data_IF_449702725943
#
_entry.id   IF_449702725943
#
_cell.length_a   1.000
_cell.length_b   1.000
_cell.length_c   1.000
_cell.angle_alpha   90.00
_cell.angle_beta   90.00
_cell.angle_gamma   90.00
#
_symmetry.space_group_name_H-M   'P 1'
#
loop_
_entity.id
_entity.type
_entity.pdbx_description
1 polymer ?
#
# COMPACT_ATOMS: atom_id res chain seq x y z
N UNK A 1 -18.21 7.94 21.00
CA UNK A 1 -17.60 6.09 20.89
C UNK A 1 -16.21 5.72 21.40
N UNK A 2 -16.09 4.80 21.77
CA UNK A 2 -14.26 5.01 22.38
C UNK A 2 -13.64 5.17 21.19
N UNK A 3 -12.37 5.66 21.18
CA UNK A 3 -11.10 5.48 19.81
C UNK A 3 -10.89 4.11 19.72
N UNK A 4 -10.22 3.86 18.90
CA UNK A 4 -10.30 2.38 17.91
C UNK A 4 -8.96 2.40 18.61
N UNK A 5 -8.49 1.09 19.25
CA UNK A 5 -7.16 0.74 19.51
C UNK A 5 -6.52 -0.12 18.15
N UNK A 6 -5.31 0.81 18.25
CA UNK A 6 -4.70 0.02 16.73
C UNK A 6 -3.30 -0.42 17.47
N UNK A 7 -3.08 -1.48 17.33
CA UNK A 7 -1.70 -1.94 17.52
C UNK A 7 -0.67 -1.92 15.59
N UNK A 8 0.60 -1.96 15.86
CA UNK A 8 1.41 -1.51 14.78
C UNK A 8 2.31 -2.85 15.31
N UNK A 9 2.91 -3.58 13.82
CA UNK A 9 3.51 -4.10 14.05
C UNK A 9 4.84 -3.65 13.09
N UNK A 10 6.70 -4.34 13.52
CA UNK A 10 7.55 -3.49 13.00
C UNK A 10 7.82 -2.34 13.07
N UNK A 11 7.33 -1.69 14.31
CA UNK A 11 7.25 -0.09 14.83
C UNK A 11 8.41 0.64 15.18
N UNK A 12 9.98 -0.24 14.58
CA UNK A 12 11.33 0.42 14.23
C UNK A 12 11.30 0.41 13.03
N UNK A 13 10.71 0.39 12.12
CA UNK A 13 10.72 -0.26 10.95
C UNK A 13 10.38 1.35 10.14
N UNK A 14 10.87 1.49 8.99
CA UNK A 14 10.72 3.16 8.25
C UNK A 14 9.01 3.42 7.84
N UNK A 15 7.98 2.17 8.38
CA UNK A 15 6.76 2.86 7.82
C UNK A 15 6.06 2.99 9.40
N UNK A 16 6.69 1.59 10.74
CA UNK A 16 6.55 1.68 11.47
C UNK A 16 6.42 3.16 12.26
N UNK A 17 7.09 3.77 12.23
CA UNK A 17 7.50 5.04 12.96
C UNK A 17 6.21 6.12 12.65
N UNK A 18 5.91 5.90 11.14
CA UNK A 18 5.43 6.91 10.59
C UNK A 18 4.22 6.58 11.08
N UNK A 19 4.05 5.71 11.28
CA UNK A 19 2.34 4.57 11.73
C UNK A 19 2.17 5.25 12.80
N UNK A 20 2.97 4.60 13.84
CA UNK A 20 3.09 5.50 15.23
C UNK A 20 2.36 7.10 15.57
N UNK A 21 3.34 7.86 15.04
CA UNK A 21 3.03 9.19 14.71
C UNK A 21 1.76 9.32 13.84
N UNK A 22 1.06 8.28 12.73
CA UNK A 22 -0.03 8.65 12.27
C UNK A 22 -1.53 8.29 13.47
N UNK A 23 -1.35 7.39 14.06
CA UNK A 23 -2.58 7.10 15.36
C UNK A 23 -2.35 7.58 16.35
N UNK A 24 -1.01 8.65 16.67
CA UNK A 24 -1.46 9.50 17.75
C UNK A 24 -1.82 10.75 17.35
N UNK A 25 -1.68 11.31 16.21
CA UNK A 25 -2.20 12.09 15.54
C UNK A 25 -3.79 12.33 14.97
N UNK A 26 -4.35 11.42 14.94
CA UNK A 26 -5.95 10.63 14.41
C UNK A 26 -6.78 10.89 15.60
N UNK A 27 -7.84 12.13 15.46
CA UNK A 27 -8.89 12.12 16.56
C UNK A 27 -9.88 11.24 16.93
N UNK A 28 -10.18 9.39 16.21
CA UNK A 28 -10.77 8.41 16.81
C UNK A 28 -10.17 7.34 16.86
N UNK A 29 -8.50 7.39 16.90
CA UNK A 29 -7.43 6.55 17.34
C UNK A 29 -6.97 6.62 18.65
N UNK A 30 -5.96 5.76 18.91
CA UNK A 30 -5.26 5.29 19.75
C UNK A 30 -4.39 4.14 19.61
N UNK A 31 -3.29 4.75 20.34
CA UNK A 31 -2.23 3.03 19.91
C UNK A 31 -2.28 2.39 21.24
N UNK A 32 -2.43 1.16 21.13
CA UNK A 32 -3.05 0.01 22.12
C UNK A 32 -1.71 -0.59 22.20
N UNK A 33 -0.87 -0.90 20.87
CA UNK A 33 0.36 -1.52 21.23
C UNK A 33 1.00 -1.52 19.93
N UNK A 34 2.52 -1.82 20.57
CA UNK A 34 3.19 -1.64 19.60
C UNK A 34 4.33 -3.25 19.07
N UNK A 35 4.45 -3.72 18.01
CA UNK A 35 5.39 -4.94 18.14
C UNK A 35 6.57 -4.56 17.64
N UNK A 36 7.62 -5.40 17.66
CA UNK A 36 8.64 -5.72 17.01
C UNK A 36 9.14 -7.59 17.20
N UNK A 37 9.96 -7.76 16.32
CA UNK A 37 10.78 -8.94 16.32
C UNK A 37 11.23 -9.25 17.85
N UNK A 38 11.43 -10.57 18.22
CA UNK A 38 11.72 -11.28 19.30
C UNK A 38 13.86 -10.99 18.92
N UNK A 39 14.21 -10.27 20.28
CA UNK A 39 15.73 -10.17 20.16
C UNK A 39 15.99 -8.56 19.83
N UNK A 40 14.98 -7.63 19.24
CA UNK A 40 15.28 -6.25 19.09
C UNK A 40 15.81 -5.67 20.12
N UNK A 41 16.62 -4.40 19.78
CA UNK A 41 17.22 -3.66 20.79
C UNK A 41 16.13 -3.17 21.50
N UNK A 42 15.53 -2.55 20.85
CA UNK A 42 14.08 -1.39 21.22
C UNK A 42 13.05 -2.06 21.92
N UNK A 43 13.03 -3.61 22.44
CA UNK A 43 11.70 -3.84 23.62
C UNK A 43 11.65 -3.08 24.41
N UNK A 44 10.54 -2.85 25.33
CA UNK A 44 10.24 -2.31 26.46
C UNK A 44 10.38 -0.76 26.03
N UNK A 45 10.68 -0.56 25.48
CA UNK A 45 10.87 1.19 25.03
C UNK A 45 10.06 1.75 24.47
N UNK A 46 9.48 2.95 24.76
CA UNK A 46 8.22 3.85 24.25
C UNK A 46 8.10 3.80 22.71
N UNK A 47 6.76 3.68 22.17
CA UNK A 47 7.20 2.94 20.76
C UNK A 47 6.93 4.54 19.73
N UNK A 48 7.01 5.57 20.73
CA UNK A 48 7.20 6.95 20.22
C UNK A 48 8.61 7.28 20.27
N UNK A 49 9.50 6.64 20.65
CA UNK A 49 11.07 6.68 20.99
C UNK A 49 11.31 7.43 19.80
N UNK A 50 11.40 6.65 19.07
CA UNK A 50 12.01 7.82 17.43
C UNK A 50 11.76 8.60 16.75
N UNK A 51 10.47 8.92 17.44
CA UNK A 51 9.55 10.79 16.80
C UNK A 51 9.72 11.56 17.59
N UNK A 52 10.35 11.60 19.14
CA UNK A 52 10.06 12.15 20.15
C UNK A 52 8.62 12.27 21.02
N UNK A 53 7.76 11.26 20.57
CA UNK A 53 6.67 11.28 20.93
C UNK A 53 6.69 10.55 22.29
N UNK A 54 5.82 10.54 23.44
CA UNK A 54 5.20 9.95 24.54
C UNK A 54 4.03 9.14 23.90
N UNK A 55 4.13 7.56 24.05
CA UNK A 55 3.03 7.13 23.76
C UNK A 55 2.40 6.54 24.63
N UNK A 56 3.05 6.07 25.80
CA UNK A 56 3.00 5.47 27.23
C UNK A 56 2.46 3.77 26.79
N UNK A 57 2.91 3.71 25.16
CA UNK A 57 3.04 2.02 24.53
C UNK A 57 4.54 1.41 24.37
N UNK A 58 4.58 0.87 25.72
CA UNK A 58 5.93 -0.25 25.49
C UNK A 58 6.00 -1.21 24.04
N UNK A 59 6.99 -1.28 23.44
CA UNK A 59 7.14 -1.92 22.94
C UNK A 59 7.41 -3.62 22.90
N UNK A 60 6.67 -4.45 22.43
CA UNK A 60 7.15 -5.58 22.90
C UNK A 60 7.10 -6.81 21.68
N UNK A 61 7.08 -8.28 22.11
CA UNK A 61 7.61 -9.12 21.32
C UNK A 61 6.43 -10.42 20.89
N UNK A 62 5.59 -10.10 22.36
CA UNK A 62 4.48 -10.77 22.59
C UNK A 62 3.11 -10.49 21.60
N UNK A 63 2.61 -11.21 20.55
CA UNK A 63 1.72 -10.65 19.44
C UNK A 63 0.45 -10.70 20.80
N UNK A 64 0.34 -12.47 21.28
CA UNK A 64 -1.14 -12.65 22.49
C UNK A 64 -1.19 -11.53 23.12
N UNK A 65 -0.32 -10.90 23.90
CA UNK A 65 -0.66 -9.86 24.82
C UNK A 65 -0.76 -8.89 23.95
N UNK A 66 -0.22 -8.25 22.84
CA UNK A 66 -0.74 -6.62 22.26
C UNK A 66 -2.00 -6.52 21.93
N UNK A 67 -2.31 -8.14 20.80
CA UNK A 67 -3.43 -8.28 20.20
C UNK A 67 -4.88 -8.20 21.33
N UNK A 68 -4.37 -9.36 22.37
CA UNK A 68 -5.96 -8.78 23.37
C UNK A 68 -6.47 -7.80 24.21
N UNK A 69 -5.51 -6.32 23.54
CA UNK A 69 -5.93 -5.16 23.87
C UNK A 69 -6.16 -4.37 22.93
N UNK A 70 -6.03 -4.73 21.59
CA UNK A 70 -6.27 -4.16 20.06
C UNK A 70 -7.78 -4.44 19.56
N UNK A 71 -8.50 -3.45 18.68
CA UNK A 71 -9.15 -3.84 18.05
C UNK A 71 -9.17 -3.89 16.39
N UNK A 72 -7.23 -3.80 16.35
CA UNK A 72 -6.79 -3.35 14.70
C UNK A 72 -5.55 -3.77 14.84
N UNK A 73 -5.19 -4.49 14.54
CA UNK A 73 -3.14 -5.06 13.67
C UNK A 73 -3.32 -3.76 12.56
N UNK A 74 -2.17 -3.53 12.12
CA UNK A 74 -1.37 -2.70 11.04
C UNK A 74 -0.21 -3.04 10.67
N UNK A 75 -0.10 -4.00 9.69
CA UNK A 75 1.26 -4.95 9.61
C UNK A 75 1.86 -4.54 8.18
N UNK A 76 2.72 -3.53 8.05
CA UNK A 76 3.89 -3.46 6.59
C UNK A 76 5.24 -4.19 7.54
N UNK A 77 5.32 -5.30 7.97
CA UNK A 77 6.81 -5.94 7.63
C UNK A 77 6.95 -6.32 6.65
N UNK A 78 6.90 -8.14 6.45
CA UNK A 78 7.41 -8.90 5.24
C UNK A 78 6.58 -9.85 5.33
N UNK A 79 6.34 -11.06 4.51
CA UNK A 79 5.28 -11.79 4.11
C UNK A 79 5.08 -13.23 5.24
N UNK A 80 6.31 -13.23 5.76
CA UNK A 80 6.18 -14.14 6.48
C UNK A 80 5.90 -14.04 8.22
N UNK A 81 6.24 -12.88 8.96
CA UNK A 81 5.83 -12.43 10.14
C UNK A 81 4.39 -12.01 9.65
N UNK A 82 3.96 -11.28 8.55
CA UNK A 82 2.45 -10.68 8.13
C UNK A 82 1.47 -12.37 8.39
N UNK A 83 1.98 -13.22 8.02
CA UNK A 83 0.90 -14.69 7.75
C UNK A 83 0.90 -15.33 9.49
N UNK A 84 2.01 -14.93 10.17
CA UNK A 84 1.65 -15.16 11.69
C UNK A 84 0.84 -14.37 12.60
N UNK A 85 0.87 -12.96 12.48
CA UNK A 85 0.38 -12.09 12.95
C UNK A 85 -1.40 -12.12 12.38
N UNK A 86 -1.67 -12.52 10.75
CA UNK A 86 -2.65 -12.65 10.21
C UNK A 86 -3.72 -13.83 11.30
N UNK A 87 -2.64 -15.01 11.36
CA UNK A 87 -3.40 -16.13 11.76
C UNK A 87 -4.04 -15.95 13.11
N UNK A 88 -2.73 -15.18 13.82
CA UNK A 88 -3.16 -14.29 15.64
C UNK A 88 -4.77 -13.75 15.32
N UNK A 89 -4.55 -12.73 14.95
CA UNK A 89 -5.62 -11.97 14.52
C UNK A 89 -7.05 -12.95 14.54
N UNK A 90 -7.13 -13.33 13.18
CA UNK A 90 -8.20 -14.50 13.25
C UNK A 90 -8.61 -14.92 14.42
N UNK A 91 -7.51 -15.77 15.21
CA UNK A 91 -7.92 -16.25 16.85
C UNK A 91 -8.27 -15.69 17.65
N UNK A 92 -8.59 -14.43 17.61
CA UNK A 92 -8.45 -13.58 18.78
C UNK A 92 -9.71 -12.23 18.05
N UNK A 93 -10.30 -12.45 16.62
CA UNK A 93 -11.36 -12.00 15.90
C UNK A 93 -10.93 -10.37 16.06
N UNK A 94 -9.32 -9.83 15.92
CA UNK A 94 -9.12 -8.76 15.56
C UNK A 94 -8.70 -8.38 14.15
N UNK A 95 -9.37 -7.13 13.39
CA UNK A 95 -8.50 -6.82 12.21
C UNK A 95 -7.58 -6.42 11.97
N UNK A 96 -7.15 -7.13 10.66
CA UNK A 96 -5.54 -6.52 10.11
C UNK A 96 -5.53 -6.02 8.61
N UNK A 97 -5.09 -4.90 8.76
CA UNK A 97 -4.27 -4.06 7.74
C UNK A 97 -3.13 -4.34 6.87
N UNK A 98 -2.94 -4.76 6.00
CA UNK A 98 -1.84 -5.34 5.04
C UNK A 98 -1.21 -4.64 4.22
N UNK A 99 -0.14 -3.79 4.31
CA UNK A 99 0.33 -3.16 3.86
C UNK A 99 2.03 -4.29 2.94
N UNK A 100 2.32 -5.20 3.75
CA UNK A 100 3.00 -6.08 3.10
C UNK A 100 2.79 -6.47 1.82
N UNK A 101 3.79 -6.48 0.89
CA UNK A 101 3.89 -6.91 -0.24
C UNK A 101 5.00 -8.44 -0.91
N UNK A 102 4.74 -8.95 -1.80
CA UNK A 102 5.60 -9.83 -1.86
C UNK A 102 4.99 -11.47 -1.74
N UNK A 103 3.92 -11.27 -1.52
CA UNK A 103 3.19 -13.12 -0.59
C UNK A 103 3.24 -13.50 -2.51
N UNK A 104 3.33 -14.41 -1.55
CA UNK A 104 3.27 -15.84 -3.32
C UNK A 104 1.50 -16.28 -2.77
N UNK A 105 1.19 -16.96 -3.86
CA UNK A 105 -0.16 -17.28 -4.07
C UNK A 105 -0.90 -18.32 -2.63
N UNK A 106 0.14 -19.23 -1.83
CA UNK A 106 -0.18 -19.83 -0.64
C UNK A 106 -0.25 -18.39 0.13
N UNK A 107 0.43 -17.53 0.55
CA UNK A 107 0.47 -16.49 1.59
C UNK A 107 -1.33 -15.12 0.81
N UNK A 108 -1.59 -15.24 -0.33
CA UNK A 108 -2.76 -14.37 -0.84
C UNK A 108 -3.84 -15.66 -1.13
N UNK A 109 -3.61 -16.75 -0.79
CA UNK A 109 -4.93 -17.80 -0.17
C UNK A 109 -5.39 -17.61 1.17
N UNK A 110 -4.08 -17.59 1.86
CA UNK A 110 -4.32 -17.60 3.27
C UNK A 110 -5.19 -16.11 3.73
N UNK A 111 -4.43 -14.90 3.02
CA UNK A 111 -5.05 -13.82 3.08
C UNK A 111 -6.61 -13.38 3.33
N UNK A 112 -6.66 -14.28 1.97
CA UNK A 112 -8.51 -14.61 1.53
C UNK A 112 -9.35 -15.67 2.37
N UNK A 113 -8.61 -16.89 3.01
CA UNK A 113 -9.10 -17.18 3.85
C UNK A 113 -9.67 -16.31 5.28
N UNK A 114 -8.99 -16.03 5.54
CA UNK A 114 -8.85 -14.87 6.90
C UNK A 114 -9.66 -14.07 6.63
N UNK A 115 -10.24 -13.29 5.45
CA UNK A 115 -11.68 -12.59 5.38
C UNK A 115 -12.68 -12.81 5.61
N UNK A 116 -12.54 -14.44 5.58
CA UNK A 116 -14.20 -15.17 6.02
C UNK A 116 -14.27 -15.04 7.18
N UNK A 117 -13.31 -14.82 8.34
CA UNK A 117 -13.39 -14.94 9.47
C UNK A 117 -13.00 -13.54 10.17
N UNK A 118 -12.16 -12.47 9.73
CA UNK A 118 -12.25 -11.46 10.58
C UNK A 118 -12.04 -10.09 9.55
N UNK A 119 -12.16 -8.92 10.25
CA UNK A 119 -11.87 -7.94 9.16
C UNK A 119 -10.54 -7.52 8.58
N UNK A 120 -10.27 -7.73 7.20
CA UNK A 120 -9.01 -7.70 6.09
C UNK A 120 -8.99 -6.56 5.13
N UNK A 121 -8.05 -5.71 5.72
CA UNK A 121 -7.56 -4.45 4.61
C UNK A 121 -6.62 -5.25 3.74
N UNK A 122 -6.24 -5.45 2.14
CA UNK A 122 -5.36 -6.12 1.89
C UNK A 122 -5.00 -5.19 0.43
N UNK A 123 -4.16 -4.27 0.78
CA UNK A 123 -3.41 -2.98 -0.46
C UNK A 123 -2.17 -3.41 -0.51
N UNK A 124 -1.82 -2.95 -1.72
CA UNK A 124 -0.13 -2.93 -2.13
C UNK A 124 0.13 -1.36 -1.79
N UNK A 125 -0.45 -0.88 -1.59
CA UNK A 125 -0.69 0.95 -1.76
C UNK A 125 -1.62 1.09 -0.42
N UNK A 126 -1.55 2.24 0.12
CA UNK A 126 -2.20 2.68 1.07
C UNK A 126 -3.31 4.10 0.78
N UNK A 127 -1.56 4.90 -0.01
CA UNK A 127 -2.40 6.40 -0.41
C UNK A 127 -3.42 6.96 -1.11
N UNK A 128 -4.30 7.52 -0.66
CA UNK A 128 -5.58 7.75 -1.11
C UNK A 128 -5.28 8.97 -2.59
N UNK A 129 -4.66 9.99 -2.48
CA UNK A 129 -4.33 9.54 -3.80
C UNK A 129 -4.01 8.94 -4.82
N UNK A 130 -2.88 7.77 -5.06
CA UNK A 130 -2.67 6.48 -5.55
C UNK A 130 -3.50 5.87 -5.77
N UNK A 131 -4.73 5.83 -4.92
CA UNK A 131 -5.97 4.50 -5.12
C UNK A 131 -6.62 5.63 -5.74
N UNK A 132 -6.93 6.73 -6.03
CA UNK A 132 -8.12 7.26 -6.75
C UNK A 132 -7.34 7.36 -8.23
N UNK A 133 -6.00 7.54 -8.42
CA UNK A 133 -5.30 7.71 -9.20
C UNK A 133 -5.94 6.44 -10.39
N UNK A 134 -5.66 5.24 -9.52
CA UNK A 134 -5.82 3.72 -10.43
C UNK A 134 -7.36 4.04 -10.78
N UNK A 135 -8.19 4.39 -10.19
CA UNK A 135 -9.47 4.56 -10.30
C UNK A 135 -9.46 5.37 -11.29
N UNK A 136 -9.26 6.94 -11.66
CA UNK A 136 -8.90 7.51 -12.88
C UNK A 136 -8.69 6.81 -13.87
N UNK A 137 -7.25 6.15 -13.86
CA UNK A 137 -6.67 5.55 -14.68
C UNK A 137 -7.91 4.73 -15.34
N UNK A 138 -8.46 3.85 -14.95
CA UNK A 138 -9.36 2.87 -15.64
C UNK A 138 -10.14 3.99 -16.19
N UNK A 139 -11.30 4.97 -15.55
CA UNK A 139 -11.94 5.68 -16.75
C UNK A 139 -11.61 6.38 -17.96
N UNK A 140 -9.92 6.98 -17.73
CA UNK A 140 -9.61 7.32 -18.94
C UNK A 140 -9.09 6.54 -19.69
N UNK A 141 -8.84 5.38 -19.78
CA UNK A 141 -8.08 4.14 -20.36
C UNK A 141 -9.32 3.95 -21.02
N UNK A 142 -10.52 3.46 -20.99
CA UNK A 142 -11.90 3.29 -21.40
C UNK A 142 -11.60 4.00 -22.38
N UNK A 143 -11.53 5.68 -22.29
CA UNK A 143 -11.89 6.72 -23.16
C UNK A 143 -11.13 7.04 -24.32
N UNK A 144 -9.72 6.71 -23.78
CA UNK A 144 -8.54 6.81 -24.70
C UNK A 144 -8.09 5.18 -24.83
N UNK A 145 -9.20 5.00 -25.75
CA UNK A 145 -8.76 3.34 -26.02
C UNK A 145 -8.01 3.32 -27.71
N UNK A 146 -7.91 3.89 -28.13
CA UNK A 146 -7.96 3.97 -29.51
C UNK A 146 -7.00 5.18 -30.05
N UNK A 147 -5.88 5.07 -30.56
CA UNK A 147 -4.84 6.23 -31.28
C UNK A 147 -4.19 6.92 -30.08
N UNK A 148 -3.94 5.87 -28.90
CA UNK A 148 -2.81 7.10 -27.85
C UNK A 148 -2.26 5.75 -27.36
N UNK A 149 -0.84 6.59 -27.67
CA UNK A 149 0.05 5.89 -26.67
C UNK A 149 0.37 6.13 -25.61
N UNK A 150 0.46 5.00 -25.03
CA UNK A 150 0.65 4.95 -23.30
C UNK A 150 2.05 4.53 -22.74
N UNK A 151 2.63 5.51 -21.79
CA UNK A 151 3.83 5.65 -21.09
C UNK A 151 3.59 5.66 -19.30
N UNK A 152 3.79 5.06 -19.13
CA UNK A 152 4.40 5.03 -17.12
C UNK A 152 5.88 5.51 -16.94
N UNK A 153 5.74 7.00 -16.28
CA UNK A 153 6.71 7.08 -15.98
C UNK A 153 7.28 7.09 -14.01
N UNK A 154 8.14 6.37 -13.51
CA UNK A 154 8.02 6.24 -11.93
C UNK A 154 9.53 7.05 -11.75
N UNK A 155 9.72 7.80 -10.82
CA UNK A 155 10.48 8.33 -9.96
C UNK A 155 10.62 7.96 -8.48
N UNK A 156 12.02 7.42 -7.90
CA UNK A 156 12.09 6.77 -6.46
C UNK A 156 13.45 7.04 -6.36
N UNK A 157 13.44 7.18 -4.74
CA UNK A 157 15.00 7.43 -4.73
C UNK A 157 16.25 6.03 -4.78
N UNK A 158 17.17 7.14 -4.78
CA UNK A 158 18.64 5.63 -5.00
C UNK A 158 18.60 4.57 -4.30
N UNK A 159 18.04 4.19 -3.42
CA UNK A 159 18.04 3.20 -2.41
C UNK A 159 16.74 1.85 -2.89
N UNK A 160 15.98 2.47 -4.10
CA UNK A 160 14.85 1.69 -4.30
C UNK A 160 15.29 0.85 -5.29
N UNK A 161 15.39 -0.86 -4.74
CA UNK A 161 16.16 -2.14 -5.61
C UNK A 161 14.64 -2.37 -6.82
N UNK A 162 14.03 -2.36 -6.48
CA UNK A 162 12.94 -2.92 -7.48
C UNK A 162 12.73 -1.65 -8.53
N UNK A 163 12.47 -2.29 -9.77
CA UNK A 163 11.76 -1.38 -11.20
C UNK A 163 11.13 -2.64 -12.10
N UNK A 164 10.37 -1.84 -12.71
CA UNK A 164 9.34 -0.76 -12.00
C UNK A 164 8.93 -0.73 -10.63
N UNK A 165 8.54 -0.05 -10.04
CA UNK A 165 7.93 -0.14 -9.08
C UNK A 165 6.80 -0.65 -8.58
N UNK A 166 5.89 -1.29 -7.83
CA UNK A 166 4.55 -2.05 -7.58
C UNK A 166 3.96 -1.12 -8.15
N UNK A 167 3.69 0.13 -7.54
CA UNK A 167 2.85 1.02 -8.02
C UNK A 167 2.51 1.49 -9.46
N UNK A 168 3.78 1.10 -10.21
CA UNK A 168 3.51 1.81 -11.44
C UNK A 168 3.40 0.15 -11.99
N UNK A 169 3.67 -0.53 -11.68
CA UNK A 169 2.95 -2.00 -12.36
C UNK A 169 1.40 -1.99 -12.01
N UNK A 170 1.09 -1.35 -11.22
CA UNK A 170 -0.40 -1.61 -10.98
C UNK A 170 -1.16 -0.68 -11.82
N UNK A 171 -0.65 0.51 -11.99
CA UNK A 171 -0.77 1.19 -13.14
C UNK A 171 -0.99 1.08 -14.47
N UNK A 172 -0.45 -0.19 -14.65
CA UNK A 172 0.33 -0.47 -16.22
C UNK A 172 -1.02 -1.55 -16.03
N UNK A 173 -1.12 -2.38 -14.80
CA UNK A 173 -2.16 -3.78 -14.92
C UNK A 173 -3.62 -2.82 -14.91
N UNK A 174 -3.61 -1.78 -14.44
CA UNK A 174 -5.39 -1.14 -14.71
C UNK A 174 -5.65 -0.71 -15.79
N UNK A 175 -4.70 -0.04 -16.58
CA UNK A 175 -4.72 0.39 -18.08
C UNK A 175 -4.46 -0.88 -18.84
N UNK A 176 -4.27 -1.83 -18.69
CA UNK A 176 -4.19 -2.87 -19.68
C UNK A 176 -5.49 -3.67 -19.01
N UNK A 177 -5.61 -4.42 -18.12
CA UNK A 177 -7.36 -4.50 -17.86
C UNK A 177 -8.59 -3.69 -18.68
N UNK A 178 -8.57 -2.61 -18.07
CA UNK A 178 -9.57 -1.51 -18.88
C UNK A 178 -9.51 -1.67 -20.84
N UNK A 179 -8.53 -1.71 -21.24
CA UNK A 179 -8.01 -2.01 -22.44
C UNK A 179 -8.23 -3.65 -23.20
N UNK A 180 -8.63 -4.33 -22.53
CA UNK A 180 -8.58 -5.76 -22.15
C UNK A 180 -7.41 -6.76 -22.99
N UNK A 181 -6.24 -6.26 -22.19
CA UNK A 181 -5.15 -6.53 -23.06
C UNK A 181 -4.51 -7.41 -21.35
N UNK A 182 -3.25 -8.17 -21.84
CA UNK A 182 -2.57 -9.02 -20.85
C UNK A 182 -1.53 -7.78 -20.81
N UNK A 183 -0.93 -7.40 -19.33
CA UNK A 183 -0.23 -6.40 -19.01
C UNK A 183 1.43 -7.16 -19.43
N UNK A 184 1.64 -8.60 -19.49
CA UNK A 184 2.45 -9.47 -19.57
C UNK A 184 2.84 -9.59 -21.14
N UNK A 185 1.94 -9.56 -21.69
CA UNK A 185 2.18 -8.96 -23.02
C UNK A 185 2.40 -8.08 -23.92
N UNK A 186 1.84 -7.13 -23.42
CA UNK A 186 2.26 -5.28 -23.84
C UNK A 186 3.12 -4.47 -23.48
N UNK A 187 3.46 -5.14 -22.00
CA UNK A 187 4.50 -4.17 -21.54
C UNK A 187 6.16 -4.02 -22.02
N UNK A 188 6.87 -2.97 -22.17
CA UNK A 188 7.50 -2.46 -22.25
C UNK A 188 8.67 -1.78 -21.64
N UNK A 189 9.68 -2.51 -20.62
CA UNK A 189 10.78 -1.91 -20.00
C UNK A 189 12.01 -1.31 -20.44
N UNK A 190 11.65 0.10 -20.54
CA UNK A 190 12.27 0.87 -21.09
C UNK A 190 12.83 0.88 -22.65
N UNK A 191 13.75 1.76 -23.37
CA UNK A 191 14.45 1.73 -24.47
C UNK A 191 15.59 1.72 -25.11
N UNK A 192 16.40 1.20 -25.46
CA UNK A 192 17.36 1.69 -25.78
C UNK A 192 17.95 1.37 -27.28
N UNK A 193 18.95 2.28 -28.11
CA UNK A 193 19.41 2.22 -29.10
C UNK A 193 18.41 2.20 -30.15
N UNK A 194 18.54 1.81 -31.32
CA UNK A 194 17.50 1.80 -32.48
C UNK A 194 16.19 0.64 -32.67
N UNK A 195 15.08 1.15 -31.91
CA UNK A 195 14.09 -0.21 -31.34
C UNK A 195 13.09 0.34 -32.58
N UNK A 196 13.46 0.65 -33.39
CA UNK A 196 12.02 0.97 -34.48
C UNK A 196 11.01 1.84 -33.91
N UNK A 197 10.28 2.35 -34.85
CA UNK A 197 8.99 2.92 -34.58
C UNK A 197 8.47 2.22 -33.08
N UNK A 198 7.66 3.07 -32.09
CA UNK A 198 6.98 2.20 -30.88
C UNK A 198 5.30 2.01 -32.01
N UNK A 199 5.27 0.08 -31.12
CA UNK A 199 4.62 -0.50 -31.12
C UNK A 199 2.45 0.43 -30.30
N UNK A 200 1.79 0.46 -31.19
CA UNK A 200 0.70 1.48 -30.50
C UNK A 200 -0.20 0.45 -29.55
N UNK A 201 0.07 -0.79 -29.68
CA UNK A 201 -0.30 -1.64 -28.51
C UNK A 201 0.19 -1.83 -27.26
N UNK A 202 1.11 -1.71 -27.48
CA UNK A 202 2.24 -1.82 -26.15
C UNK A 202 1.82 -0.33 -24.98
N UNK A 203 2.19 -0.53 -23.50
CA UNK A 203 2.44 -0.19 -22.24
C UNK A 203 3.86 0.25 -22.33
N UNK A 204 4.39 1.24 -22.53
CA UNK A 204 5.76 1.64 -22.22
C UNK A 204 5.93 1.78 -20.57
N UNK A 205 7.59 1.64 -19.93
CA UNK A 205 7.68 2.00 -18.73
C UNK A 205 8.94 2.74 -18.66
N UNK A 206 9.44 3.92 -17.90
CA UNK A 206 10.44 4.66 -18.00
C UNK A 206 10.31 4.74 -16.30
N UNK A 207 12.23 4.35 -15.45
CA UNK A 207 12.46 4.26 -14.73
C UNK A 207 13.46 5.13 -14.11
N UNK A 208 13.02 5.93 -13.45
CA UNK A 208 14.08 7.20 -12.58
C UNK A 208 14.30 6.81 -11.02
N UNK A 209 15.70 6.93 -10.12
CA UNK A 209 16.82 6.55 -9.33
C UNK A 209 17.14 8.10 -8.90
N UNK A 210 16.52 8.79 -8.17
CA UNK A 210 17.78 9.76 -8.00
C UNK A 210 16.91 9.92 -6.54
N UNK A 211 18.46 10.90 -5.79
CA UNK A 211 18.05 11.63 -4.89
C UNK A 211 17.20 10.96 -3.04
N UNK A 212 16.18 11.84 -3.18
CA UNK A 212 15.42 11.24 -1.49
C UNK A 212 13.56 11.34 -2.23
N UNK A 213 13.58 10.71 -3.46
CA UNK A 213 11.98 10.97 -4.03
C UNK A 213 11.40 9.68 -3.36
N UNK A 214 10.21 10.04 -3.17
CA UNK A 214 9.37 9.59 -2.13
C UNK A 214 8.67 8.28 -2.92
N UNK A 215 8.19 8.81 -4.08
CA UNK A 215 8.01 8.11 -4.96
C UNK A 215 6.88 9.23 -5.77
N UNK A 216 7.19 8.92 -7.44
CA UNK A 216 6.41 9.66 -8.37
C UNK A 216 5.47 8.97 -9.44
N UNK A 217 4.65 9.10 -9.95
CA UNK A 217 4.65 8.42 -10.62
C UNK A 217 3.43 9.17 -11.96
N UNK A 218 3.72 8.87 -13.52
CA UNK A 218 2.71 9.54 -14.35
C UNK A 218 2.64 8.63 -15.06
N UNK A 219 0.76 8.48 -15.55
CA UNK A 219 0.58 7.71 -16.91
C UNK A 219 0.35 9.28 -17.99
N UNK A 220 1.26 8.75 -19.30
CA UNK A 220 0.77 9.52 -19.91
C UNK A 220 0.13 8.73 -20.99
N UNK A 221 -0.81 9.69 -22.33
CA UNK A 221 -1.98 9.30 -22.94
C UNK A 221 -1.32 10.05 -23.85
N UNK A 222 -0.81 9.97 -25.17
CA UNK A 222 -0.70 10.26 -26.21
C UNK A 222 -0.57 10.37 -27.60
N UNK A 223 -0.95 11.32 -28.08
CA UNK A 223 -1.62 11.00 -29.81
C UNK A 223 -0.94 12.44 -30.39
N UNK A 224 -1.33 12.49 -32.11
CA UNK A 224 -0.99 13.30 -32.48
C UNK A 224 -1.87 14.53 -32.35
N UNK A 225 -1.01 15.85 -31.73
CA UNK A 225 -1.43 17.05 -31.67
C UNK A 225 -1.71 17.26 -30.05
N UNK A 226 -2.33 16.16 -28.71
CA UNK A 226 -2.36 16.32 -28.07
C UNK A 226 -1.53 15.20 -27.07
N UNK A 227 -1.60 15.54 -25.44
CA UNK A 227 -1.33 14.44 -24.67
C UNK A 227 -2.03 14.96 -23.49
N UNK A 228 -2.48 13.68 -23.01
CA UNK A 228 -3.12 13.69 -21.15
C UNK A 228 -2.03 13.16 -20.35
N UNK A 229 -1.35 13.79 -19.21
CA UNK A 229 -1.02 13.20 -17.84
C UNK A 229 -1.96 13.41 -16.48
N UNK A 230 -1.47 11.72 -16.03
CA UNK A 230 -1.99 12.25 -14.95
C UNK A 230 -1.13 11.24 -13.63
N UNK A 231 -0.67 12.43 -13.14
CA UNK A 231 0.40 12.63 -11.73
C UNK A 231 0.10 12.42 -10.49
N UNK A 232 0.42 11.73 -10.28
CA UNK A 232 0.67 11.55 -8.35
C UNK A 232 2.13 11.70 -8.04
N UNK A 233 2.35 12.42 -6.97
CA UNK A 233 3.80 12.86 -6.22
C UNK A 233 3.27 12.33 -4.51
N UNK A 234 4.12 11.34 -3.93
CA UNK A 234 4.21 11.43 -2.61
C UNK A 234 5.29 12.24 -2.42
N UNK A 235 4.97 13.35 -1.20
CA UNK A 235 6.40 14.37 -0.45
C UNK A 235 6.22 13.62 0.78
N UNK A 236 6.02 12.36 1.31
CA UNK A 236 5.94 11.87 2.64
C UNK A 236 5.48 11.07 2.84
N UNK A 237 6.00 9.86 3.56
CA UNK A 237 5.87 8.45 4.28
C UNK A 237 4.11 8.47 4.77
N UNK A 238 3.91 9.82 5.30
CA UNK A 238 2.27 10.11 6.25
C UNK A 238 1.10 9.70 5.35
N UNK A 239 1.27 9.66 4.04
CA UNK A 239 0.24 9.61 3.15
C UNK A 239 0.07 8.45 3.19
N UNK A 240 1.04 7.75 3.32
CA UNK A 240 1.03 5.99 3.11
C UNK A 240 0.32 5.71 4.35
N UNK A 241 0.55 5.91 5.92
CA UNK A 241 0.51 5.68 6.81
C UNK A 241 -1.07 6.10 7.46
N UNK A 242 -1.02 7.53 6.69
CA UNK A 242 -2.96 8.35 7.31
C UNK A 242 -4.05 7.20 6.38
N UNK A 243 -3.51 6.94 5.25
CA UNK A 243 -4.41 6.08 4.52
C UNK A 243 -4.72 4.97 5.37
N UNK A 244 -3.64 4.27 5.96
CA UNK A 244 -3.52 2.91 6.84
C UNK A 244 -4.52 3.03 7.92
N UNK A 245 -4.48 4.18 8.58
CA UNK A 245 -4.88 4.31 9.57
C UNK A 245 -6.67 4.84 9.17
N UNK A 246 -6.89 5.02 8.20
CA UNK A 246 -8.33 5.80 7.66
C UNK A 246 -8.87 4.19 7.23
N UNK A 247 -8.23 3.17 6.83
CA UNK A 247 -8.53 1.70 6.90
C UNK A 247 -9.02 0.93 7.57
N UNK A 248 -7.77 1.39 8.99
CA UNK A 248 -8.64 0.69 10.19
C UNK A 248 -9.78 1.20 10.82
N UNK A 249 -9.73 2.47 10.93
CA UNK A 249 -11.34 2.99 11.24
C UNK A 249 -12.31 2.65 10.42
N UNK A 250 -12.27 2.39 9.07
CA UNK A 250 -13.13 1.79 7.92
C UNK A 250 -13.34 0.92 8.73
N UNK A 251 -12.81 -0.20 8.34
CA UNK A 251 -12.64 -1.52 8.88
C UNK A 251 -13.66 -1.97 10.76
N UNK A 252 -13.40 -0.73 11.25
CA UNK A 252 -13.93 -1.32 12.36
C UNK A 252 -15.56 -1.93 12.48
N UNK A 253 -15.50 -3.26 13.25
CA UNK A 253 -16.67 -4.00 13.02
C UNK A 253 -17.18 -4.46 12.00
N UNK A 254 -16.61 -4.39 10.62
CA UNK A 254 -16.50 -5.44 9.28
C UNK A 254 -15.59 -6.60 9.36
N UNK A 255 -16.35 -7.33 8.96
CA UNK A 255 -16.36 -8.81 8.72
C UNK A 255 -15.80 -9.35 6.75
N UNK A 256 -14.74 -9.35 6.19
CA UNK A 256 -14.41 -9.67 4.64
C UNK A 256 -13.00 -9.31 4.36
N UNK A 257 -13.01 -9.86 3.46
CA UNK A 257 -11.26 -8.78 2.73
C UNK A 257 -12.16 -7.93 1.79
N UNK A 258 -11.07 -6.72 1.64
CA UNK A 258 -11.09 -5.32 1.24
C UNK A 258 -9.69 -4.83 0.69
N UNK A 259 -10.24 -4.06 0.05
CA UNK A 259 -8.56 -3.05 -0.40
C UNK A 259 -8.92 -2.02 -0.40
N UNK A 260 -8.28 -0.80 -0.65
CA UNK A 260 -8.14 0.41 -0.63
C UNK A 260 -9.59 1.29 -1.63
N UNK A 261 -9.95 0.37 -2.38
CA UNK A 261 -10.86 1.26 -3.60
C UNK A 261 -12.44 0.97 -2.56
N UNK A 262 -12.60 -0.36 -1.74
CA UNK A 262 -13.66 -0.52 -1.13
C UNK A 262 -13.68 0.50 -0.45
N UNK A 263 -12.46 0.82 1.06
CA UNK A 263 -12.33 1.89 1.73
C UNK A 263 -12.82 3.26 1.39
N UNK A 264 -12.42 3.89 0.35
CA UNK A 264 -12.63 5.00 -0.39
C UNK A 264 -13.77 4.93 -1.26
N UNK A 265 -14.78 3.75 -1.24
CA UNK A 265 -15.92 4.06 -1.75
C UNK A 265 -15.74 4.03 -3.46
N UNK A 266 -14.94 3.60 -4.19
CA UNK A 266 -14.68 3.65 -5.78
C UNK A 266 -15.02 2.33 -6.35
N UNK A 267 -15.78 1.38 -6.07
CA UNK A 267 -15.54 0.34 -6.60
C UNK A 267 -17.27 0.38 -7.10
N UNK A 268 -18.00 1.27 -7.06
CA UNK A 268 -19.13 1.50 -7.57
C UNK A 268 -19.62 2.84 -8.04
N UNK A 269 -18.57 3.24 -8.49
CA UNK A 269 -19.03 4.86 -8.80
C UNK A 269 -18.68 4.66 -10.40
#
# INVERSE_FOLDING_TARGET
>A
MSALKIAIAGVNGRMGRVLVEAVNNHPDAVLSGALEHSGSEVLGLDAGFASGLKTGVAISDDVDAVLAQSDVLIDFTRPEPTLKHLQKCVEKDVNIIIGTTGFDDAGKAAIQAAGEKTGVVFAANFSVGVNLTFHILDTVARVLNEGYDIEIIEGHHRHKVDAPSGTALRMGEVIADALGRDLKECAVYGREGHTGPRDPSTIGFATVRAGDIVGDHTALFATDGERVEITHKASSRMTFAAGAVRAAVWANGKKGLYDMQDVLGLKNR
#
